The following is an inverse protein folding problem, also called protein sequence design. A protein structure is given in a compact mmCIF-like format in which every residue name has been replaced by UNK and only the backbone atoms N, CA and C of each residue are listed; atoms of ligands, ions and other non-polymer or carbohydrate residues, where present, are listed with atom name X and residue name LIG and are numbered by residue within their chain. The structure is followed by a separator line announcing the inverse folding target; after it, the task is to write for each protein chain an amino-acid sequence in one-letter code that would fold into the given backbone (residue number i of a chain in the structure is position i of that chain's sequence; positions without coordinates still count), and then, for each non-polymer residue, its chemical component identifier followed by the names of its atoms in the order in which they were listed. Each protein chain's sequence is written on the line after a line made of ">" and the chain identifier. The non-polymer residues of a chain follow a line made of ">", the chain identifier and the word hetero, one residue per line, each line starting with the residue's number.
data_IF_162641010550
#
_entry.id   IF_162641010550
#
_cell.length_a   1.000
_cell.length_b   1.000
_cell.length_c   1.000
_cell.angle_alpha   90.00
_cell.angle_beta   90.00
_cell.angle_gamma   90.00
#
_symmetry.space_group_name_H-M   'P 1'
#
loop_
_entity.id
_entity.type
_entity.pdbx_description
1 polymer ?
#
# COMPACT_ATOMS: atom_id res chain seq x y z
N UNK A 1 21.74 -16.87 -17.38
CA UNK A 1 20.79 -17.62 -16.76
C UNK A 1 20.30 -16.85 -14.96
N UNK A 2 19.58 -15.75 -15.25
CA UNK A 2 19.90 -15.45 -13.62
C UNK A 2 18.73 -15.90 -12.98
N UNK A 3 19.50 -16.73 -12.07
CA UNK A 3 18.58 -17.47 -10.83
C UNK A 3 17.90 -16.55 -10.13
N UNK A 4 16.36 -16.36 -10.39
CA UNK A 4 15.14 -15.81 -9.81
C UNK A 4 15.09 -17.07 -8.91
N UNK A 5 15.42 -15.66 -7.54
CA UNK A 5 15.05 -16.39 -5.97
C UNK A 5 13.79 -16.51 -5.72
N UNK A 6 12.88 -17.79 -5.30
CA UNK A 6 11.51 -16.97 -5.12
C UNK A 6 11.53 -16.90 -3.83
N UNK A 7 11.56 -15.76 -3.12
CA UNK A 7 11.54 -15.40 -1.91
C UNK A 7 11.60 -13.94 -1.59
N UNK A 8 11.88 -13.01 -2.71
CA UNK A 8 11.99 -11.57 -2.77
C UNK A 8 10.79 -10.83 -3.10
N UNK A 9 9.93 -10.72 -1.92
CA UNK A 9 8.59 -9.80 -1.97
C UNK A 9 9.64 -8.40 -1.95
N UNK A 10 9.57 -8.05 -3.47
CA UNK A 10 9.91 -6.73 -3.62
C UNK A 10 8.59 -6.06 -3.67
N UNK A 11 8.09 -4.76 -2.49
CA UNK A 11 7.34 -4.12 -2.64
C UNK A 11 6.47 -3.63 -3.59
N UNK A 12 5.22 -4.31 -4.34
CA UNK A 12 4.49 -4.34 -5.29
C UNK A 12 3.94 -2.93 -5.16
N UNK A 13 4.44 -2.02 -4.19
CA UNK A 13 4.07 -0.43 -4.54
C UNK A 13 5.13 -0.33 -3.54
N UNK A 14 5.71 1.38 -3.81
CA UNK A 14 6.78 2.09 -2.87
C UNK A 14 6.25 3.61 -3.06
N UNK A 15 5.88 3.90 -1.47
CA UNK A 15 5.07 5.05 -1.16
C UNK A 15 6.64 6.04 -1.53
N UNK A 16 5.76 7.38 -1.74
CA UNK A 16 6.69 8.40 -1.90
C UNK A 16 7.01 9.02 -0.43
N UNK A 17 8.48 9.27 -0.39
CA UNK A 17 9.44 9.14 0.99
C UNK A 17 9.08 10.89 1.50
N UNK A 18 8.67 11.43 1.19
CA UNK A 18 7.95 13.09 1.43
C UNK A 18 6.72 13.33 1.48
N UNK A 19 6.04 11.84 1.15
CA UNK A 19 4.51 12.01 1.41
C UNK A 19 4.18 12.65 2.88
N UNK A 20 3.23 13.32 3.46
CA UNK A 20 2.77 13.60 4.50
C UNK A 20 1.91 12.76 5.60
N UNK A 21 1.98 13.08 6.64
CA UNK A 21 0.80 12.09 7.98
C UNK A 21 -0.60 12.05 7.06
N UNK A 22 -0.91 13.05 6.45
CA UNK A 22 -2.44 13.52 6.24
C UNK A 22 -2.79 12.91 4.79
N UNK A 23 -2.01 13.30 4.49
CA UNK A 23 -1.69 12.66 2.42
C UNK A 23 -1.50 11.22 2.64
N UNK A 24 -1.06 10.96 3.38
CA UNK A 24 -0.92 8.94 3.36
C UNK A 24 -2.11 8.50 4.19
N UNK A 25 -3.25 8.98 4.81
CA UNK A 25 -3.73 8.63 5.38
C UNK A 25 -5.17 8.94 4.43
N UNK A 26 -5.10 9.90 3.74
CA UNK A 26 -6.43 10.11 2.50
C UNK A 26 -6.02 9.15 1.61
N UNK A 27 -4.85 9.09 0.78
CA UNK A 27 -4.57 7.55 0.09
C UNK A 27 -5.13 6.24 0.64
N UNK A 28 -4.79 6.11 1.62
CA UNK A 28 -5.27 5.17 2.47
C UNK A 28 -7.05 4.88 2.38
N UNK A 29 -7.85 5.94 3.13
CA UNK A 29 -8.88 5.87 2.26
C UNK A 29 -9.66 6.07 1.21
N UNK A 30 -9.16 6.36 -0.18
CA UNK A 30 -9.06 6.24 -1.41
C UNK A 30 -9.40 4.83 -1.47
N UNK A 31 -8.17 4.36 -1.33
CA UNK A 31 -7.98 2.50 -2.01
C UNK A 31 -8.91 1.93 -1.46
N UNK A 32 -9.39 2.17 -0.49
CA UNK A 32 -10.30 0.95 0.29
C UNK A 32 -11.58 1.64 0.14
N UNK A 33 -12.01 2.28 -0.44
CA UNK A 33 -13.49 3.00 -1.01
C UNK A 33 -13.29 2.51 -2.10
N UNK A 34 -12.33 2.51 -3.30
CA UNK A 34 -12.14 1.84 -4.51
C UNK A 34 -12.62 -0.27 -4.08
N UNK A 35 -11.96 -0.48 -3.61
CA UNK A 35 -11.57 -1.54 -2.80
C UNK A 35 -13.08 -2.19 -2.75
N UNK A 36 -13.94 -1.28 -1.80
CA UNK A 36 -15.46 -1.85 -1.34
C UNK A 36 -16.10 -1.26 -2.76
N UNK A 37 -15.70 -0.69 -3.77
CA UNK A 37 -16.81 -0.92 -4.93
C UNK A 37 -16.65 -1.87 -6.09
N UNK A 38 -15.48 -2.67 -5.65
CA UNK A 38 -14.92 -3.90 -6.47
C UNK A 38 -16.22 -5.24 -5.96
N UNK A 39 -16.10 -6.14 -6.80
CA UNK A 39 -16.40 -7.59 -6.36
C UNK A 39 -15.43 -7.95 -5.28
N UNK A 40 -16.09 -8.88 -4.34
CA UNK A 40 -15.44 -9.61 -3.69
C UNK A 40 -14.39 -10.43 -3.77
N UNK A 41 -14.52 -11.28 -5.51
CA UNK A 41 -14.04 -12.09 -5.86
C UNK A 41 -13.38 -11.36 -6.88
N UNK A 42 -12.78 -10.09 -7.08
CA UNK A 42 -11.91 -8.88 -7.47
C UNK A 42 -10.22 -9.80 -7.11
N UNK A 43 -9.30 -9.78 -8.40
CA UNK A 43 -8.50 -9.81 -7.88
C UNK A 43 -7.42 -8.85 -7.22
N UNK A 44 -8.26 -7.67 -8.00
CA UNK A 44 -7.86 -6.28 -7.46
C UNK A 44 -7.89 -5.46 -5.78
N UNK A 45 -9.16 -6.01 -5.36
CA UNK A 45 -9.76 -5.84 -3.90
C UNK A 45 -8.27 -6.34 -3.34
N UNK A 46 -7.64 -7.18 -3.24
CA UNK A 46 -6.27 -7.60 -2.71
C UNK A 46 -5.32 -6.61 -2.70
N UNK A 47 -5.11 -6.55 -3.73
CA UNK A 47 -3.93 -5.04 -4.31
C UNK A 47 -3.95 -3.55 -3.64
N UNK A 48 -5.44 -3.54 -4.03
CA UNK A 48 -5.62 -2.31 -3.47
C UNK A 48 -5.49 -2.30 -1.50
N UNK A 49 -6.41 -3.22 -0.87
CA UNK A 49 -5.90 -3.68 0.23
C UNK A 49 -4.43 -3.14 0.73
N UNK A 50 -3.80 -4.22 0.01
CA UNK A 50 -2.33 -4.32 0.05
C UNK A 50 -1.85 -2.87 -0.19
N UNK A 51 -1.78 -1.98 -1.17
CA UNK A 51 -1.71 -0.57 -0.69
C UNK A 51 -2.39 0.25 -0.19
N UNK A 52 -3.16 0.36 0.37
CA UNK A 52 -3.70 0.67 1.46
C UNK A 52 -3.33 0.82 2.85
N UNK A 53 -2.71 -0.84 3.20
CA UNK A 53 -1.63 -0.90 4.05
C UNK A 53 -0.15 -0.02 4.13
N UNK A 54 0.52 -0.28 3.12
CA UNK A 54 1.29 0.35 2.61
C UNK A 54 1.67 2.29 2.61
N UNK A 55 0.49 2.59 2.99
CA UNK A 55 0.00 4.08 2.86
C UNK A 55 -0.33 4.25 4.31
N UNK A 56 -0.94 3.35 5.09
CA UNK A 56 -0.83 3.04 6.59
C UNK A 56 0.30 3.32 7.49
N UNK A 57 1.00 2.27 7.02
CA UNK A 57 2.07 1.91 7.55
C UNK A 57 3.23 3.49 7.43
N UNK A 58 2.93 3.92 6.54
CA UNK A 58 4.33 5.24 5.73
C UNK A 58 3.57 6.57 7.21
N UNK A 59 2.09 6.08 7.00
CA UNK A 59 1.34 7.39 7.79
C UNK A 59 2.26 7.40 9.55
N UNK A 60 2.16 6.37 9.86
CA UNK A 60 2.75 5.66 11.26
C UNK A 60 4.35 6.04 11.04
N UNK A 61 4.75 6.01 10.49
CA UNK A 61 6.43 6.66 10.20
C UNK A 61 5.66 8.30 10.15
N UNK A 62 5.08 8.70 9.67
CA UNK A 62 5.68 10.24 10.03
C UNK A 62 5.01 10.86 11.49
N UNK A 63 4.32 9.76 11.79
CA UNK A 63 4.33 10.07 13.47
C UNK A 63 5.36 9.56 14.10
N UNK A 64 6.12 8.92 14.15
CA UNK A 64 7.20 8.30 15.18
C UNK A 64 8.69 8.36 13.77
N UNK A 65 9.07 9.73 13.61
CA UNK A 65 10.36 9.88 12.30
C UNK A 65 11.43 9.53 13.52
N UNK A 66 12.07 8.98 13.51
CA UNK A 66 13.46 8.17 13.37
C UNK A 66 14.48 9.32 13.20
#
# INVERSE_FOLDING_TARGET
>A
MTKVTPGQSFPFFTTHPELSFEDALAYASDLLHCAQELSETSPAVMHLVEMAKVMVDRSLDCLHPQ
#
